data_IF_019330740400
#
_entry.id   IF_019330740400
#
_cell.length_a   1.000
_cell.length_b   1.000
_cell.length_c   1.000
_cell.angle_alpha   90.00
_cell.angle_beta   90.00
_cell.angle_gamma   90.00
#
_symmetry.space_group_name_H-M   'P 1'
#
loop_
_entity.id
_entity.type
_entity.pdbx_description
1 polymer ?
#
# COMPACT_ATOMS: atom_id res chain seq x y z
N UNK A 1 -89.55 39.77 -50.48
CA UNK A 1 -89.10 41.19 -50.40
C UNK A 1 -87.21 40.97 -50.49
N UNK A 2 -86.50 41.51 -51.12
CA UNK A 2 -85.28 42.06 -51.19
C UNK A 2 -84.00 41.29 -50.85
N UNK A 3 -83.30 40.91 -52.17
CA UNK A 3 -81.67 39.99 -52.10
C UNK A 3 -80.69 41.14 -51.65
N UNK A 4 -79.61 40.40 -50.86
CA UNK A 4 -78.35 40.85 -51.63
C UNK A 4 -77.54 40.26 -50.61
N UNK A 5 -75.85 39.53 -51.60
CA UNK A 5 -74.82 39.00 -50.89
C UNK A 5 -74.15 40.67 -50.45
N UNK A 6 -73.29 40.49 -49.60
CA UNK A 6 -71.43 40.77 -49.86
C UNK A 6 -70.73 40.41 -48.93
N UNK A 7 -69.58 40.51 -48.70
CA UNK A 7 -68.20 39.95 -48.06
C UNK A 7 -67.14 40.95 -47.49
N UNK A 8 -66.24 40.49 -46.55
CA UNK A 8 -65.57 40.98 -46.26
C UNK A 8 -65.60 41.61 -44.69
N UNK A 9 -64.47 41.40 -43.62
CA UNK A 9 -63.40 41.23 -43.00
C UNK A 9 -63.11 40.87 -42.05
N UNK A 10 -62.13 39.85 -41.66
CA UNK A 10 -61.32 39.47 -40.69
C UNK A 10 -60.56 40.91 -39.89
N UNK A 11 -60.61 40.85 -38.47
CA UNK A 11 -59.94 41.11 -37.53
C UNK A 11 -59.66 40.43 -35.82
N UNK A 12 -58.27 40.40 -35.63
CA UNK A 12 -58.47 39.06 -34.79
C UNK A 12 -58.27 39.85 -33.13
N UNK A 13 -59.14 39.74 -32.48
CA UNK A 13 -58.34 40.15 -31.04
C UNK A 13 -57.18 39.40 -30.64
N UNK A 14 -56.27 39.54 -30.91
CA UNK A 14 -55.17 39.42 -30.01
C UNK A 14 -55.39 39.60 -28.83
N UNK A 15 -54.97 37.96 -27.67
CA UNK A 15 -54.92 38.57 -26.17
C UNK A 15 -53.51 38.41 -26.14
N UNK A 16 -53.15 39.63 -25.91
CA UNK A 16 -51.67 39.96 -25.47
C UNK A 16 -51.38 39.39 -23.71
N UNK A 17 -50.95 38.53 -23.23
CA UNK A 17 -50.00 38.23 -22.48
C UNK A 17 -49.05 38.93 -22.23
N UNK A 18 -49.25 39.96 -21.83
CA UNK A 18 -48.14 40.93 -20.74
C UNK A 18 -47.86 40.14 -20.32
N UNK A 19 -46.70 39.62 -20.98
CA UNK A 19 -45.30 39.37 -19.80
C UNK A 19 -44.77 39.98 -18.99
N UNK A 20 -45.25 40.59 -17.88
CA UNK A 20 -44.41 40.86 -16.80
C UNK A 20 -42.91 40.82 -17.45
N UNK A 21 -41.98 41.74 -17.31
CA UNK A 21 -40.52 41.19 -17.03
C UNK A 21 -40.71 40.76 -15.49
N UNK A 22 -39.81 39.54 -15.39
CA UNK A 22 -39.63 38.68 -14.24
C UNK A 22 -39.55 39.83 -13.57
N UNK A 23 -39.37 39.93 -12.11
CA UNK A 23 -38.57 40.92 -10.70
C UNK A 23 -37.32 40.35 -10.93
N UNK A 24 -36.71 41.34 -10.99
CA UNK A 24 -35.37 42.32 -11.33
C UNK A 24 -34.81 42.34 -9.80
N UNK A 25 -34.50 41.07 -9.23
CA UNK A 25 -34.14 40.40 -8.00
C UNK A 25 -32.95 41.44 -7.30
N UNK A 26 -32.45 42.72 -7.35
CA UNK A 26 -32.09 43.87 -7.09
C UNK A 26 -31.58 43.98 -5.47
N UNK A 27 -31.40 42.79 -5.07
CA UNK A 27 -30.53 42.40 -3.28
C UNK A 27 -29.25 42.63 -3.29
N UNK A 28 -28.63 43.25 -2.67
CA UNK A 28 -27.05 42.85 -2.70
C UNK A 28 -26.82 41.50 -1.83
N UNK A 29 -25.63 40.58 -2.14
CA UNK A 29 -25.50 39.53 -1.75
C UNK A 29 -24.46 39.41 -0.70
N UNK A 30 -25.17 39.00 0.36
CA UNK A 30 -24.56 39.22 1.79
C UNK A 30 -24.16 37.50 2.17
N UNK A 31 -22.60 37.92 2.24
CA UNK A 31 -21.68 36.84 3.41
C UNK A 31 -22.12 37.31 4.93
N UNK A 32 -22.61 35.84 5.65
CA UNK A 32 -22.75 35.93 6.90
C UNK A 32 -22.32 35.06 7.87
N UNK A 33 -21.36 34.26 7.25
CA UNK A 33 -20.57 32.80 8.13
C UNK A 33 -19.43 32.71 7.37
N UNK A 34 -18.26 31.85 8.19
CA UNK A 34 -17.29 30.93 7.93
C UNK A 34 -17.29 29.96 8.57
N UNK A 35 -17.66 29.03 7.75
CA UNK A 35 -17.76 27.68 8.84
C UNK A 35 -16.73 26.81 8.69
N UNK A 36 -15.20 26.19 9.01
CA UNK A 36 -13.84 25.41 9.13
C UNK A 36 -14.86 24.28 8.81
N UNK A 37 -14.44 23.05 8.06
CA UNK A 37 -15.00 21.89 8.28
C UNK A 37 -14.25 20.27 7.38
N UNK A 38 -12.89 21.08 8.24
CA UNK A 38 -11.54 20.00 8.26
C UNK A 38 -11.71 19.22 9.14
N UNK A 39 -11.00 17.93 8.62
CA UNK A 39 -11.07 16.77 9.86
C UNK A 39 -9.43 16.16 10.15
N UNK A 40 -9.11 15.64 10.85
CA UNK A 40 -8.01 15.61 11.11
C UNK A 40 -7.73 13.69 11.49
N UNK A 41 -6.97 12.95 11.04
CA UNK A 41 -6.00 13.31 9.56
C UNK A 41 -6.68 13.33 8.34
N UNK A 42 -6.10 13.98 7.52
CA UNK A 42 -5.95 13.83 5.95
C UNK A 42 -5.75 12.87 5.33
N UNK A 43 -6.03 11.73 4.80
CA UNK A 43 -5.57 11.07 3.63
C UNK A 43 -4.82 11.30 2.65
N UNK A 44 -3.79 11.22 1.68
CA UNK A 44 -3.33 11.78 0.75
C UNK A 44 -3.21 10.57 -0.22
N UNK A 45 -3.24 10.90 -1.55
CA UNK A 45 -3.50 12.27 -2.26
C UNK A 45 -5.48 12.37 -1.71
N UNK A 46 -5.54 13.70 -1.49
CA UNK A 46 -7.09 13.97 -1.17
C UNK A 46 -7.44 14.32 -2.78
N UNK A 47 -8.61 13.82 -3.25
CA UNK A 47 -8.98 14.36 -4.46
C UNK A 47 -10.44 15.37 -4.33
N UNK A 48 -11.00 15.74 -3.14
CA UNK A 48 -12.43 16.30 -2.81
C UNK A 48 -11.90 16.79 -1.43
N UNK A 49 -10.89 17.78 -0.88
CA UNK A 49 -11.01 18.19 0.62
C UNK A 49 -11.94 19.27 1.14
N UNK A 50 -12.99 18.89 1.28
CA UNK A 50 -14.06 20.26 1.61
C UNK A 50 -13.37 21.18 3.02
N UNK A 51 -12.90 22.26 2.90
CA UNK A 51 -12.31 22.71 3.72
C UNK A 51 -12.72 23.83 4.51
N UNK A 52 -13.68 24.61 3.80
CA UNK A 52 -14.74 25.63 4.21
C UNK A 52 -15.83 25.46 3.48
N UNK A 53 -16.84 26.13 4.42
CA UNK A 53 -18.21 26.69 3.51
C UNK A 53 -18.47 28.08 4.24
N UNK A 54 -19.01 28.94 3.51
CA UNK A 54 -19.20 30.52 3.49
C UNK A 54 -20.90 30.58 3.41
N UNK A 55 -21.99 31.04 4.23
CA UNK A 55 -22.95 30.99 4.16
C UNK A 55 -23.67 32.42 3.66
N UNK A 56 -24.75 32.32 3.05
CA UNK A 56 -25.33 33.39 2.66
C UNK A 56 -26.79 33.83 2.81
N UNK A 57 -27.29 34.81 2.85
CA UNK A 57 -28.69 35.38 3.97
C UNK A 57 -29.38 35.60 3.19
N UNK A 58 -29.44 35.70 1.32
CA UNK A 58 -30.46 36.31 0.59
C UNK A 58 -31.49 35.33 0.35
N UNK A 59 -32.32 34.76 0.36
CA UNK A 59 -33.44 34.39 0.17
C UNK A 59 -33.51 33.95 -1.50
N UNK A 60 -33.06 34.80 -2.48
CA UNK A 60 -33.40 34.69 -3.81
C UNK A 60 -32.60 35.73 -4.60
N UNK A 61 -31.10 36.18 -4.17
CA UNK A 61 -29.99 36.68 -4.42
C UNK A 61 -30.28 37.66 -4.98
N UNK A 62 -29.05 38.45 -4.65
CA UNK A 62 -28.55 39.51 -5.15
C UNK A 62 -27.31 39.46 -6.01
N UNK A 63 -26.74 40.40 -6.63
CA UNK A 63 -26.07 40.85 -7.72
C UNK A 63 -24.58 39.85 -8.24
N UNK A 64 -24.16 39.42 -9.20
CA UNK A 64 -23.57 38.33 -9.95
C UNK A 64 -22.14 38.30 -9.65
N UNK A 65 -21.75 37.42 -8.67
CA UNK A 65 -20.19 37.21 -8.29
C UNK A 65 -19.80 36.81 -9.64
N UNK A 66 -18.42 36.91 -10.03
CA UNK A 66 -18.05 36.57 -11.19
C UNK A 66 -16.50 36.55 -11.26
N UNK A 67 -15.92 37.01 -9.52
CA UNK A 67 -14.91 35.95 -8.78
C UNK A 67 -15.09 35.81 -7.57
N UNK A 68 -13.86 34.74 -7.32
CA UNK A 68 -13.62 34.74 -5.52
C UNK A 68 -11.98 34.73 -5.73
N UNK A 69 -11.75 35.02 -4.48
CA UNK A 69 -9.64 34.87 -4.43
C UNK A 69 -9.46 34.49 -3.07
N UNK A 70 -9.08 33.63 -2.97
CA UNK A 70 -8.40 32.85 -1.85
C UNK A 70 -6.97 32.95 -1.87
N UNK A 71 -6.44 32.33 -0.58
CA UNK A 71 -5.21 32.41 -0.27
C UNK A 71 -5.10 30.89 0.53
N UNK A 72 -3.92 30.30 0.38
CA UNK A 72 -3.15 28.97 0.44
C UNK A 72 -2.05 29.24 1.36
N UNK A 73 -2.19 29.10 2.78
CA UNK A 73 -0.93 28.90 3.83
C UNK A 73 -0.59 27.32 4.45
N UNK A 74 -0.03 27.38 5.25
CA UNK A 74 0.51 26.53 6.02
C UNK A 74 2.37 26.03 5.63
N UNK A 75 2.61 24.89 5.57
CA UNK A 75 3.79 24.72 5.35
C UNK A 75 3.61 23.78 3.61
N UNK A 76 2.09 23.82 2.99
CA UNK A 76 2.18 23.66 1.78
C UNK A 76 3.43 24.22 0.81
N UNK A 77 3.25 24.14 -0.48
CA UNK A 77 3.74 24.73 -1.89
C UNK A 77 2.86 24.73 -2.78
N UNK A 78 2.85 25.84 -4.06
CA UNK A 78 2.48 25.51 -4.89
C UNK A 78 1.98 24.30 -5.74
N UNK A 79 3.41 23.67 -5.37
CA UNK A 79 3.28 21.74 -6.46
C UNK A 79 2.52 21.19 -5.72
N UNK A 80 2.13 21.07 -4.27
CA UNK A 80 0.98 20.32 -3.25
C UNK A 80 -0.26 20.47 -3.67
N UNK A 81 -0.69 21.60 -4.29
CA UNK A 81 -2.11 22.00 -4.78
C UNK A 81 -2.41 21.82 -6.09
N UNK A 82 -3.57 20.56 -6.08
CA UNK A 82 -3.56 20.36 -7.77
C UNK A 82 -4.48 21.08 -8.10
N UNK A 83 -5.76 21.48 -7.46
CA UNK A 83 -7.12 21.98 -7.71
C UNK A 83 -7.47 22.90 -6.76
N UNK A 84 -7.87 23.82 -6.97
CA UNK A 84 -9.03 24.59 -5.58
C UNK A 84 -10.35 24.93 -6.74
N UNK A 85 -11.58 24.89 -6.07
CA UNK A 85 -12.22 24.51 -6.68
C UNK A 85 -13.36 25.01 -5.71
N UNK A 86 -14.69 25.48 -6.23
CA UNK A 86 -15.69 26.74 -5.40
C UNK A 86 -16.96 25.49 -6.17
N UNK A 87 -17.99 25.19 -5.03
CA UNK A 87 -19.23 24.63 -5.59
C UNK A 87 -20.17 25.80 -4.48
N UNK A 88 -21.74 25.77 -5.48
CA UNK A 88 -22.35 27.17 -4.78
C UNK A 88 -23.71 26.07 -4.71
N UNK A 89 -23.93 25.69 -3.38
CA UNK A 89 -25.32 24.80 -3.33
C UNK A 89 -25.21 23.61 -3.50
N UNK A 90 -24.21 23.08 -3.58
CA UNK A 90 -23.81 21.93 -3.81
C UNK A 90 -23.36 21.40 -5.43
N UNK A 91 -23.37 22.64 -6.42
CA UNK A 91 -23.28 22.62 -7.69
C UNK A 91 -21.53 23.33 -7.75
N UNK A 92 -20.83 22.36 -8.41
CA UNK A 92 -19.46 23.12 -9.04
C UNK A 92 -19.73 24.09 -9.60
N UNK A 93 -19.04 25.29 -9.28
CA UNK A 93 -19.37 26.37 -10.11
C UNK A 93 -18.06 26.58 -11.33
N UNK A 94 -16.78 26.13 -10.45
CA UNK A 94 -15.03 26.64 -10.88
C UNK A 94 -14.31 26.10 -10.25
N UNK A 95 -13.08 25.97 -10.94
CA UNK A 95 -11.76 25.33 -10.90
C UNK A 95 -10.66 26.33 -11.08
N UNK A 96 -9.81 26.48 -10.16
CA UNK A 96 -8.24 26.64 -10.84
C UNK A 96 -7.30 26.30 -10.68
N UNK A 97 -6.77 25.16 -11.24
CA UNK A 97 -5.97 24.13 -11.63
C UNK A 97 -4.21 24.84 -11.68
N UNK A 98 -3.89 23.74 -10.90
CA UNK A 98 -2.63 24.52 -10.42
C UNK A 98 -1.77 25.47 -9.75
N UNK A 99 -2.32 26.14 -8.80
CA UNK A 99 -2.51 27.80 -8.65
C UNK A 99 -0.69 27.91 -8.45
N UNK A 100 0.00 28.46 -9.18
CA UNK A 100 1.58 29.04 -9.53
C UNK A 100 1.46 30.09 -7.99
N UNK A 101 0.74 30.59 -7.84
CA UNK A 101 0.74 31.31 -6.45
C UNK A 101 -0.37 31.21 -5.48
N UNK A 102 0.12 30.57 -4.19
CA UNK A 102 -0.99 30.59 -3.36
C UNK A 102 -1.34 31.88 -2.52
N UNK A 103 -0.79 32.77 -2.88
CA UNK A 103 -1.29 33.97 -1.28
C UNK A 103 -2.49 34.74 -2.47
N UNK A 104 -2.60 34.37 -3.74
CA UNK A 104 -3.82 35.13 -4.13
C UNK A 104 -4.06 34.29 -5.64
N UNK A 105 -5.21 32.97 -5.33
CA UNK A 105 -5.70 32.25 -6.26
C UNK A 105 -7.18 32.75 -6.63
N UNK A 106 -6.94 33.42 -8.08
CA UNK A 106 -8.69 33.67 -8.50
C UNK A 106 -8.85 32.57 -9.12
N UNK A 107 -10.01 32.43 -8.57
CA UNK A 107 -11.59 31.62 -9.00
C UNK A 107 -12.14 32.48 -10.09
N UNK A 108 -12.47 32.41 -11.27
CA UNK A 108 -13.44 32.85 -12.23
C UNK A 108 -14.85 32.13 -11.79
N UNK A 109 -15.67 33.11 -11.43
CA UNK A 109 -16.78 32.35 -11.61
C UNK A 109 -18.13 32.81 -12.93
N UNK A 110 -19.28 32.48 -13.24
CA UNK A 110 -19.94 32.09 -14.06
C UNK A 110 -20.85 33.51 -13.89
N UNK A 111 -20.40 34.27 -13.25
CA UNK A 111 -21.77 35.91 -12.92
C UNK A 111 -22.99 35.49 -13.38
N UNK A 112 -23.43 34.47 -12.36
CA UNK A 112 -25.27 34.41 -12.38
C UNK A 112 -25.02 34.09 -10.78
N UNK A 113 -26.77 34.76 -10.71
CA UNK A 113 -27.43 35.17 -9.24
C UNK A 113 -27.16 34.23 -8.02
N UNK A 114 -26.65 34.80 -7.39
CA UNK A 114 -26.51 33.64 -5.75
C UNK A 114 -26.89 34.49 -4.77
N UNK A 115 -28.08 33.93 -4.43
CA UNK A 115 -28.08 33.94 -2.77
C UNK A 115 -29.13 33.04 -2.18
N UNK A 116 -29.05 32.51 -0.83
CA UNK A 116 -29.60 31.37 -0.38
C UNK A 116 -28.85 30.12 -0.27
N UNK A 117 -27.66 29.93 -0.54
CA UNK A 117 -27.19 28.98 -0.88
C UNK A 117 -25.74 29.19 -0.13
N UNK A 118 -24.93 28.16 0.31
CA UNK A 118 -23.71 28.73 0.57
C UNK A 118 -22.71 28.37 -0.48
N UNK A 119 -21.56 29.10 -0.04
CA UNK A 119 -20.18 28.61 -1.33
C UNK A 119 -19.54 27.59 -0.02
N UNK A 120 -18.91 26.78 -1.03
CA UNK A 120 -18.46 25.34 -0.48
C UNK A 120 -16.66 25.33 -1.23
N UNK A 121 -15.53 25.42 -0.35
CA UNK A 121 -14.62 25.67 -0.95
C UNK A 121 -13.79 24.04 -0.84
N UNK A 122 -13.47 23.48 -1.69
CA UNK A 122 -12.67 22.30 -2.17
C UNK A 122 -11.39 22.51 -2.68
N UNK A 123 -10.11 21.61 -1.97
CA UNK A 123 -8.89 21.10 -2.26
C UNK A 123 -8.50 20.30 -2.67
N UNK A 124 -8.00 19.72 -3.98
CA UNK A 124 -7.42 18.33 -4.30
C UNK A 124 -5.62 18.88 -3.73
N UNK A 125 -5.31 17.71 -3.21
CA UNK A 125 -3.92 17.65 -3.10
C UNK A 125 -3.25 16.57 -3.45
N UNK A 126 -1.96 16.94 -3.63
CA UNK A 126 -0.98 16.00 -4.38
C UNK A 126 -0.22 15.57 -3.45
N UNK A 127 0.27 13.73 -3.75
CA UNK A 127 0.74 12.88 -2.31
C UNK A 127 1.93 13.88 -2.25
N UNK A 128 2.66 14.76 -2.90
CA UNK A 128 3.90 15.82 -2.13
C UNK A 128 3.73 16.89 -1.18
N UNK A 129 1.79 16.66 -0.86
CA UNK A 129 1.37 17.45 0.24
C UNK A 129 1.98 16.68 1.71
N UNK A 130 2.57 15.50 1.15
CA UNK A 130 2.67 14.76 2.77
C UNK A 130 3.58 15.29 3.76
N UNK A 131 2.56 15.04 5.21
CA UNK A 131 3.57 15.89 6.51
C UNK A 131 3.47 17.50 6.72
N UNK A 132 3.03 17.78 5.44
CA UNK A 132 3.44 19.27 5.24
C UNK A 132 1.49 19.57 6.05
N UNK A 133 1.26 21.11 6.66
CA UNK A 133 0.50 21.76 6.95
C UNK A 133 -0.07 22.56 6.06
N UNK A 134 -1.90 22.86 5.58
CA UNK A 134 -2.62 23.52 5.01
C UNK A 134 -2.96 24.87 5.67
N UNK A 135 -3.61 25.79 5.23
CA UNK A 135 -4.58 26.76 5.96
C UNK A 135 -5.34 27.38 4.41
N UNK A 136 -6.45 27.87 4.46
CA UNK A 136 -7.36 28.14 3.54
C UNK A 136 -8.15 29.49 4.18
N UNK A 137 -7.49 30.73 3.15
CA UNK A 137 -8.12 31.95 3.65
C UNK A 137 -9.25 32.41 2.55
N UNK A 138 -10.25 32.93 2.26
CA UNK A 138 -10.96 33.49 1.69
C UNK A 138 -10.93 34.77 1.82
N UNK A 139 -10.55 35.77 0.99
CA UNK A 139 -9.98 37.19 0.66
C UNK A 139 -10.42 38.00 0.10
N UNK A 140 -11.65 37.70 -0.72
CA UNK A 140 -12.60 39.03 -1.73
C UNK A 140 -13.51 37.95 -2.64
N UNK A 141 -14.64 38.53 -2.73
CA UNK A 141 -15.74 38.18 -3.84
C UNK A 141 -15.98 39.56 -4.62
N UNK A 142 -15.59 39.37 -6.09
CA UNK A 142 -15.84 40.29 -6.99
C UNK A 142 -16.59 40.53 -8.28
N UNK A 143 -17.17 41.48 -8.84
CA UNK A 143 -17.71 41.60 -9.97
C UNK A 143 -18.35 43.07 -10.52
N UNK A 144 -18.55 44.16 -9.47
CA UNK A 144 -19.41 45.34 -10.03
C UNK A 144 -19.02 46.29 -8.95
N UNK A 145 -19.72 47.43 -8.81
CA UNK A 145 -19.24 48.58 -8.12
C UNK A 145 -20.33 48.42 -7.31
N UNK A 146 -20.80 47.72 -6.03
CA UNK A 146 -21.55 47.29 -4.84
C UNK A 146 -21.25 48.49 -3.39
N UNK A 147 -22.02 48.21 -2.75
CA UNK A 147 -21.60 48.59 -1.57
C UNK A 147 -21.25 47.04 -1.03
N UNK A 148 -20.12 46.57 -1.21
CA UNK A 148 -19.57 45.83 -1.07
C UNK A 148 -19.81 45.23 0.98
N UNK A 149 -20.29 44.34 1.02
CA UNK A 149 -19.56 43.58 2.21
C UNK A 149 -18.59 43.30 2.24
N UNK A 150 -17.78 44.27 2.51
CA UNK A 150 -16.23 43.91 2.31
C UNK A 150 -16.05 42.84 3.83
N UNK A 151 -16.88 41.60 3.58
CA UNK A 151 -15.81 40.64 5.00
C UNK A 151 -14.69 40.33 4.59
N UNK A 152 -13.74 41.09 4.65
CA UNK A 152 -12.41 40.16 5.28
C UNK A 152 -12.68 39.33 5.78
N UNK A 153 -13.03 38.47 5.66
CA UNK A 153 -12.86 36.98 6.21
C UNK A 153 -11.85 37.05 6.96
N UNK A 154 -11.52 36.29 8.88
CA UNK A 154 -10.14 36.56 9.25
C UNK A 154 -9.60 35.94 8.42
N UNK A 155 -8.17 36.04 8.84
CA UNK A 155 -7.31 35.26 8.20
C UNK A 155 -7.37 33.74 9.20
N UNK A 156 -8.41 33.29 9.23
CA UNK A 156 -8.02 31.72 10.50
C UNK A 156 -7.84 30.74 9.60
N UNK A 157 -6.55 30.42 9.71
CA UNK A 157 -5.76 29.26 9.62
C UNK A 157 -6.74 27.93 10.13
N UNK A 158 -7.03 27.05 9.16
CA UNK A 158 -7.16 26.00 9.36
C UNK A 158 -6.31 25.26 9.37
N UNK A 159 -5.37 24.88 10.77
CA UNK A 159 -4.05 24.29 10.27
C UNK A 159 -4.03 22.97 10.62
N UNK A 160 -3.94 22.20 9.40
CA UNK A 160 -4.25 20.65 9.60
C UNK A 160 -2.83 20.14 9.37
N UNK A 161 -2.54 19.08 10.37
CA UNK A 161 -1.56 18.63 9.78
C UNK A 161 -2.01 17.22 8.77
N UNK A 162 -0.86 17.34 7.77
CA UNK A 162 -1.23 15.74 6.78
C UNK A 162 -0.21 15.05 6.87
N UNK A 163 -0.71 13.39 6.70
CA UNK A 163 -0.14 12.62 7.39
C UNK A 163 -0.04 11.62 6.14
N UNK A 164 0.87 11.02 5.82
CA UNK A 164 1.26 10.04 4.96
C UNK A 164 0.34 8.59 5.39
N UNK A 165 -0.10 8.03 4.04
CA UNK A 165 -0.37 6.68 4.64
C UNK A 165 0.74 6.18 4.08
N UNK A 166 1.52 5.35 5.15
CA UNK A 166 2.52 4.86 5.05
C UNK A 166 2.58 3.64 4.01
N UNK A 167 3.19 2.71 3.23
CA UNK A 167 2.99 1.68 2.29
C UNK A 167 3.96 0.74 2.65
N UNK A 168 3.96 -0.31 2.80
CA UNK A 168 4.55 -1.85 3.67
C UNK A 168 5.36 -1.99 1.84
N UNK A 169 6.70 -2.12 2.32
CA UNK A 169 7.57 -2.60 0.87
C UNK A 169 7.07 -3.93 0.45
N UNK A 170 7.52 -4.27 -0.61
CA UNK A 170 6.77 -5.33 -1.80
C UNK A 170 8.29 -6.24 -1.66
N UNK A 171 7.79 -8.13 -1.17
CA UNK A 171 9.12 -8.89 -1.26
C UNK A 171 8.99 -9.80 -1.50
N UNK A 172 9.50 -10.29 -2.91
CA UNK A 172 9.51 -11.73 -3.73
C UNK A 172 10.85 -12.57 -3.00
N UNK A 173 10.46 -14.38 -2.84
CA UNK A 173 11.40 -14.82 -2.27
C UNK A 173 11.65 -16.20 -3.68
N UNK A 174 13.41 -16.17 -3.56
CA UNK A 174 13.08 -17.03 -5.00
C UNK A 174 13.93 -18.48 -4.87
N UNK A 175 13.73 -19.56 -5.27
CA UNK A 175 13.98 -20.72 -4.85
C UNK A 175 15.39 -20.76 -3.91
N UNK A 176 15.44 -21.65 -2.65
CA UNK A 176 16.96 -21.70 -2.35
C UNK A 176 18.02 -22.57 -3.17
N UNK A 177 19.11 -22.58 -2.78
CA UNK A 177 20.45 -22.69 -3.78
C UNK A 177 21.23 -23.56 -2.59
N UNK A 178 22.30 -23.98 -2.97
CA UNK A 178 23.58 -24.59 -1.99
C UNK A 178 22.53 -25.52 -0.99
N UNK A 179 21.95 -26.42 -1.28
CA UNK A 179 21.55 -27.54 -0.47
C UNK A 179 22.28 -28.51 -0.08
N UNK A 180 22.66 -28.26 1.23
CA UNK A 180 23.45 -29.53 1.84
C UNK A 180 22.77 -30.31 2.84
N UNK A 181 23.25 -31.12 3.57
CA UNK A 181 22.69 -31.79 4.47
C UNK A 181 22.29 -31.43 6.01
N UNK A 182 22.57 -29.63 6.12
CA UNK A 182 22.33 -29.65 7.07
C UNK A 182 22.38 -27.81 6.64
N UNK A 183 22.42 -27.55 5.92
CA UNK A 183 22.38 -26.09 5.56
C UNK A 183 21.76 -25.53 4.08
N UNK A 184 21.15 -24.71 3.58
CA UNK A 184 20.53 -24.34 2.20
C UNK A 184 20.81 -22.33 2.39
N UNK A 185 20.85 -21.92 1.15
CA UNK A 185 21.09 -20.77 0.47
C UNK A 185 19.66 -19.96 0.58
N UNK A 186 18.94 -19.23 1.23
CA UNK A 186 17.42 -18.55 0.80
C UNK A 186 17.80 -17.53 0.38
N UNK A 187 17.22 -16.94 -0.46
CA UNK A 187 17.05 -15.93 -1.00
C UNK A 187 15.30 -14.99 -1.24
N UNK A 188 16.10 -13.51 -1.59
CA UNK A 188 14.73 -12.52 -1.52
C UNK A 188 14.97 -11.79 -2.16
N UNK A 189 13.93 -10.72 -2.43
CA UNK A 189 14.56 -9.62 -3.19
C UNK A 189 13.36 -8.51 -2.88
N UNK A 190 13.60 -7.69 -2.45
CA UNK A 190 12.73 -6.23 -2.27
C UNK A 190 12.62 -5.37 -3.51
N UNK A 191 11.51 -5.49 -4.31
CA UNK A 191 10.94 -5.25 -5.01
C UNK A 191 10.18 -3.60 -5.26
N UNK A 192 9.97 -3.11 -4.36
CA UNK A 192 9.43 -1.75 -3.92
C UNK A 192 9.44 -1.56 -2.42
N UNK A 193 10.09 -0.49 -2.59
CA UNK A 193 10.52 0.00 -0.59
C UNK A 193 9.22 0.54 0.11
N UNK A 194 8.30 0.48 -0.29
CA UNK A 194 7.22 1.75 0.08
C UNK A 194 7.86 2.62 0.39
N UNK A 195 7.25 3.74 1.12
CA UNK A 195 7.45 4.57 1.89
C UNK A 195 8.72 4.92 2.84
N UNK A 196 9.56 3.97 2.86
CA UNK A 196 10.43 3.69 3.98
C UNK A 196 11.77 4.36 3.05
N UNK A 197 12.86 5.12 3.58
CA UNK A 197 13.90 5.31 3.01
C UNK A 197 15.07 4.42 3.00
N UNK A 198 14.76 3.21 3.88
CA UNK A 198 15.60 2.22 3.75
C UNK A 198 14.58 0.98 4.26
N UNK A 199 15.09 -0.33 4.38
CA UNK A 199 14.36 -1.39 4.55
C UNK A 199 15.43 -2.59 5.75
N UNK A 200 15.45 -2.98 6.52
CA UNK A 200 16.00 -4.52 7.24
C UNK A 200 15.49 -5.38 6.73
N UNK A 201 16.33 -5.92 5.91
CA UNK A 201 15.80 -7.40 5.35
C UNK A 201 16.30 -8.76 5.95
N UNK A 202 15.27 -9.46 5.81
CA UNK A 202 15.64 -10.83 7.12
C UNK A 202 14.76 -11.96 6.65
N UNK A 203 15.00 -13.43 7.14
CA UNK A 203 14.18 -14.67 6.58
C UNK A 203 13.46 -15.13 7.73
N UNK A 204 11.99 -15.71 7.87
CA UNK A 204 11.92 -16.72 8.48
C UNK A 204 11.75 -18.04 8.33
N UNK A 205 12.28 -18.88 8.55
CA UNK A 205 12.10 -20.64 8.08
C UNK A 205 11.49 -21.26 9.17
N UNK A 206 11.28 -22.50 8.94
CA UNK A 206 11.14 -23.50 9.62
C UNK A 206 10.48 -24.59 8.48
N UNK A 207 9.89 -25.78 9.45
CA UNK A 207 9.12 -27.13 9.17
C UNK A 207 7.79 -27.16 8.63
N UNK A 208 7.22 -25.95 9.50
CA UNK A 208 5.55 -25.60 9.49
C UNK A 208 5.27 -24.99 7.51
N UNK A 209 4.32 -25.79 6.97
CA UNK A 209 3.77 -25.41 5.53
C UNK A 209 3.03 -23.91 6.39
N UNK A 210 2.60 -22.90 5.69
CA UNK A 210 1.98 -21.87 5.81
C UNK A 210 2.37 -21.01 7.26
N UNK A 211 3.88 -21.54 7.83
CA UNK A 211 4.20 -21.08 9.20
C UNK A 211 3.26 -21.61 10.62
N UNK A 212 3.44 -20.85 12.03
CA UNK A 212 4.59 -20.06 12.19
C UNK A 212 5.67 -20.25 11.76
N UNK A 213 6.68 -19.63 11.19
CA UNK A 213 8.21 -20.48 10.91
C UNK A 213 9.21 -20.04 12.13
N UNK A 214 9.80 -20.82 12.66
CA UNK A 214 10.02 -21.11 13.73
C UNK A 214 11.41 -20.75 14.01
N UNK A 215 12.06 -19.94 12.88
CA UNK A 215 12.90 -19.37 13.40
C UNK A 215 13.59 -18.17 12.25
N UNK A 216 14.27 -17.06 12.82
CA UNK A 216 14.38 -16.00 12.31
C UNK A 216 15.71 -15.22 12.35
N UNK A 217 15.89 -15.19 10.50
CA UNK A 217 17.86 -14.98 10.63
C UNK A 217 18.20 -13.43 11.48
N UNK A 218 17.50 -12.88 12.00
CA UNK A 218 18.00 -11.61 12.34
C UNK A 218 18.05 -10.26 10.89
N UNK A 219 18.16 -9.24 11.11
CA UNK A 219 18.72 -8.18 10.23
C UNK A 219 20.15 -9.25 9.03
N UNK A 220 20.03 -9.54 7.81
CA UNK A 220 21.11 -9.74 6.81
C UNK A 220 21.23 -8.74 5.78
N UNK A 221 20.70 -7.96 5.58
CA UNK A 221 21.06 -6.70 4.77
C UNK A 221 20.10 -5.45 5.41
N UNK A 222 20.52 -4.29 4.66
CA UNK A 222 19.29 -3.53 4.96
C UNK A 222 19.87 -2.39 3.91
N UNK A 223 18.77 -1.71 3.29
CA UNK A 223 18.54 -0.62 2.26
C UNK A 223 16.82 -0.76 1.38
N UNK A 224 16.66 -0.20 0.14
CA UNK A 224 15.80 0.13 -0.63
C UNK A 224 15.34 -0.83 -1.53
N UNK A 225 15.35 -0.98 -2.37
CA UNK A 225 15.08 -2.51 -3.24
C UNK A 225 16.71 -3.20 -3.63
N UNK A 226 15.98 -4.52 -4.28
CA UNK A 226 17.38 -5.45 -4.65
C UNK A 226 17.26 -6.91 -3.56
N UNK A 227 18.39 -7.50 -4.30
CA UNK A 227 18.84 -9.04 -3.70
C UNK A 227 18.95 -8.96 -3.24
N UNK A 228 18.88 -10.30 -1.75
CA UNK A 228 19.37 -10.60 -0.45
C UNK A 228 19.49 -12.08 -0.23
N UNK A 229 20.20 -12.35 0.28
CA UNK A 229 20.26 -13.88 0.68
C UNK A 229 20.48 -14.28 1.74
N UNK A 230 20.44 -15.32 2.68
CA UNK A 230 20.57 -15.96 4.15
C UNK A 230 21.18 -17.19 3.64
N UNK A 231 22.48 -17.67 4.45
CA UNK A 231 22.55 -19.28 4.25
C UNK A 231 21.82 -19.74 5.67
N UNK A 232 21.04 -20.33 5.41
CA UNK A 232 20.44 -20.71 7.18
C UNK A 232 21.32 -22.26 7.44
N UNK A 233 21.82 -21.90 8.82
CA UNK A 233 23.15 -23.18 9.43
C UNK A 233 21.91 -24.15 9.62
N UNK A 234 22.42 -25.32 10.59
CA UNK A 234 21.65 -25.87 11.86
C UNK A 234 20.62 -27.18 11.63
N UNK A 235 20.19 -27.09 10.12
CA UNK A 235 19.08 -27.71 9.22
C UNK A 235 19.05 -29.17 9.50
N UNK A 236 18.00 -30.12 10.04
CA UNK A 236 18.01 -31.59 10.17
C UNK A 236 17.93 -32.31 8.36
N UNK A 237 19.14 -33.42 8.42
CA UNK A 237 18.93 -33.57 6.81
C UNK A 237 17.61 -34.57 6.79
N UNK A 238 17.36 -34.57 5.43
CA UNK A 238 15.92 -35.06 5.12
C UNK A 238 15.01 -34.42 5.28
N UNK A 239 14.92 -33.42 5.70
CA UNK A 239 13.72 -32.66 5.97
C UNK A 239 13.15 -31.77 5.36
N UNK A 240 12.03 -31.28 4.68
CA UNK A 240 10.97 -30.14 4.23
C UNK A 240 11.67 -28.59 5.40
N UNK A 241 11.74 -27.96 4.93
CA UNK A 241 11.75 -26.83 5.50
C UNK A 241 11.17 -25.63 4.33
N UNK A 242 10.30 -24.36 4.99
CA UNK A 242 9.33 -23.50 4.26
C UNK A 242 9.96 -21.76 4.72
N UNK A 243 10.22 -21.36 3.98
CA UNK A 243 10.42 -20.12 4.60
C UNK A 243 10.02 -18.97 3.63
N UNK A 244 10.04 -17.29 4.21
CA UNK A 244 9.70 -16.29 3.44
C UNK A 244 10.89 -15.23 3.63
N UNK A 245 10.93 -14.10 2.66
CA UNK A 245 11.26 -13.06 3.01
C UNK A 245 10.96 -12.00 2.99
N UNK A 246 11.22 -10.84 3.99
CA UNK A 246 10.88 -9.88 4.86
C UNK A 246 11.31 -8.62 4.80
N UNK A 247 10.78 -7.58 4.47
CA UNK A 247 11.36 -6.05 4.70
C UNK A 247 10.92 -5.37 5.68
N UNK A 248 11.63 -4.36 6.74
CA UNK A 248 10.71 -3.57 7.54
C UNK A 248 11.62 -2.75 7.43
N UNK A 249 10.16 -1.38 7.52
CA UNK A 249 10.81 -0.13 7.51
C UNK A 249 11.50 0.51 8.97
N UNK A 250 12.49 0.88 9.22
CA UNK A 250 12.63 0.84 10.35
C UNK A 250 12.38 2.33 11.29
N UNK A 251 12.12 3.15 10.16
CA UNK A 251 11.21 4.47 11.06
C UNK A 251 10.14 4.74 11.54
N UNK A 252 9.92 5.36 12.30
CA UNK A 252 8.65 5.69 12.86
C UNK A 252 7.03 5.54 11.76
N UNK A 253 6.55 4.87 11.95
CA UNK A 253 5.06 4.49 10.91
C UNK A 253 5.65 3.68 9.84
N UNK A 254 6.79 2.90 10.23
CA UNK A 254 7.26 1.98 8.87
C UNK A 254 6.43 0.94 8.69
N UNK A 255 6.12 0.18 7.55
CA UNK A 255 5.42 -1.28 7.58
C UNK A 255 6.30 -2.19 7.10
N UNK A 256 6.14 -3.29 7.51
CA UNK A 256 6.31 -5.04 7.15
C UNK A 256 5.76 -5.40 5.60
N UNK A 257 6.67 -5.69 5.11
CA UNK A 257 6.35 -6.33 3.76
C UNK A 257 6.76 -7.86 3.75
N UNK A 258 6.16 -9.25 3.32
CA UNK A 258 6.48 -10.62 3.49
C UNK A 258 6.32 -10.96 2.02
N UNK A 259 7.54 -11.99 1.57
CA UNK A 259 7.07 -12.72 0.22
C UNK A 259 5.82 -13.85 0.20
N UNK A 260 5.47 -14.00 -0.22
CA UNK A 260 4.57 -15.76 -0.76
C UNK A 260 5.96 -16.58 -0.21
N UNK A 261 5.53 -17.68 0.57
CA UNK A 261 6.24 -18.70 0.66
C UNK A 261 6.98 -19.55 -0.32
N UNK A 262 8.02 -19.80 -0.09
CA UNK A 262 9.06 -21.03 -0.56
C UNK A 262 9.37 -22.19 -0.02
N UNK A 263 9.48 -23.24 -0.58
CA UNK A 263 10.15 -24.73 0.31
C UNK A 263 11.28 -25.26 -0.35
N UNK A 264 12.02 -25.88 0.54
CA UNK A 264 13.02 -26.87 0.23
C UNK A 264 13.38 -28.23 1.03
N UNK A 265 14.05 -28.95 0.60
CA UNK A 265 14.09 -30.12 1.20
C UNK A 265 16.15 -30.17 1.18
N UNK A 266 16.25 -30.56 2.46
CA UNK A 266 17.94 -31.03 3.34
C UNK A 266 18.29 -32.32 2.14
N UNK A 267 19.53 -32.65 1.75
CA UNK A 267 20.04 -33.71 1.55
C UNK A 267 20.09 -34.58 2.35
N UNK A 268 19.60 -35.86 2.10
CA UNK A 268 20.43 -37.54 3.17
C UNK A 268 21.73 -37.41 3.19
N UNK A 269 21.59 -37.40 4.61
CA UNK A 269 22.77 -38.01 5.16
C UNK A 269 22.84 -39.51 4.99
N UNK A 270 24.15 -39.57 4.67
CA UNK A 270 24.71 -41.07 3.98
C UNK A 270 25.09 -41.68 5.12
N UNK A 271 24.78 -43.13 5.54
CA UNK A 271 25.44 -43.84 7.07
C UNK A 271 26.29 -44.35 6.42
N UNK A 272 27.60 -44.27 7.55
CA UNK A 272 28.58 -44.81 7.97
C UNK A 272 29.33 -45.91 8.68
N UNK A 273 29.83 -46.76 8.14
CA UNK A 273 29.89 -47.85 8.66
C UNK A 273 31.76 -48.10 9.40
N UNK A 274 32.33 -48.52 10.04
CA UNK A 274 33.76 -49.91 10.37
C UNK A 274 33.42 -50.81 10.04
N UNK A 275 34.17 -51.55 10.24
CA UNK A 275 34.81 -52.62 10.10
C UNK A 275 35.51 -52.99 11.57
N UNK A 276 35.26 -54.12 12.65
CA UNK A 276 35.82 -54.66 13.37
C UNK A 276 37.00 -56.10 13.01
N UNK A 277 37.58 -56.44 14.28
CA UNK A 277 38.37 -57.38 13.96
C UNK A 277 37.31 -58.69 14.15
N UNK A 278 37.17 -59.96 13.14
CA UNK A 278 36.34 -60.70 13.22
C UNK A 278 36.74 -61.35 14.21
N UNK A 279 36.06 -62.52 15.01
CA UNK A 279 36.06 -63.32 15.88
C UNK A 279 36.28 -64.99 15.95
N UNK A 280 37.16 -65.51 15.77
CA UNK A 280 37.29 -66.77 15.23
C UNK A 280 36.69 -67.82 16.31
N UNK A 281 35.68 -68.40 15.75
CA UNK A 281 34.55 -69.54 16.89
C UNK A 281 35.03 -71.12 16.51
N UNK A 282 35.54 -71.36 15.71
CA UNK A 282 35.50 -72.33 15.63
C UNK A 282 36.71 -72.65 14.13
N UNK A 283 37.41 -74.10 13.61
CA UNK A 283 38.31 -74.62 12.29
C UNK A 283 37.51 -73.78 11.47
N UNK A 284 36.46 -73.46 11.02
CA UNK A 284 35.34 -73.26 9.56
C UNK A 284 34.21 -72.28 10.23
N UNK A 285 34.09 -71.36 11.05
CA UNK A 285 33.42 -70.55 11.63
C UNK A 285 34.08 -69.51 12.63
N UNK A 286 33.37 -68.38 12.28
CA UNK A 286 33.82 -66.63 12.84
C UNK A 286 33.14 -65.73 12.56
N UNK A 287 32.86 -65.06 13.84
CA UNK A 287 31.53 -63.83 13.60
C UNK A 287 32.28 -62.79 13.11
N UNK A 288 31.63 -61.72 11.81
CA UNK A 288 32.20 -60.62 11.36
C UNK A 288 31.81 -60.01 12.56
N UNK A 289 32.04 -59.02 12.82
CA UNK A 289 31.81 -57.66 13.69
C UNK A 289 32.27 -56.41 12.75
N UNK A 290 31.23 -55.35 13.02
CA UNK A 290 30.76 -53.94 12.53
C UNK A 290 30.36 -53.64 13.63
N UNK A 291 30.32 -51.68 12.73
CA UNK A 291 30.02 -50.87 14.08
C UNK A 291 29.40 -49.69 12.95
N UNK A 292 28.11 -49.68 13.16
CA UNK A 292 27.27 -48.12 12.84
C UNK A 292 27.86 -46.89 13.40
N UNK A 293 28.91 -46.23 12.32
CA UNK A 293 29.00 -44.98 13.29
C UNK A 293 28.01 -43.54 13.22
N UNK A 294 27.14 -43.94 11.80
CA UNK A 294 26.34 -42.59 11.46
C UNK A 294 25.31 -43.40 11.05
N UNK A 295 23.71 -43.64 11.32
CA UNK A 295 22.54 -43.62 10.36
C UNK A 295 22.67 -43.61 9.14
N UNK A 296 22.31 -41.80 9.02
CA UNK A 296 22.18 -41.04 7.60
C UNK A 296 20.91 -41.25 8.56
N UNK A 297 20.52 -40.54 6.91
CA UNK A 297 18.75 -40.09 7.03
C UNK A 297 17.38 -41.11 6.91
N UNK A 298 17.88 -42.19 6.41
CA UNK A 298 17.53 -43.47 5.62
C UNK A 298 16.68 -43.95 7.39
N UNK A 299 15.10 -44.37 7.03
CA UNK A 299 14.69 -44.68 8.55
C UNK A 299 15.06 -46.44 8.50
N UNK A 300 15.29 -46.64 7.83
CA UNK A 300 15.47 -48.24 7.85
C UNK A 300 17.13 -48.69 7.20
N UNK A 301 18.00 -48.55 7.57
CA UNK A 301 19.57 -48.96 7.28
C UNK A 301 19.94 -50.20 7.41
N UNK A 302 19.80 -51.21 6.50
CA UNK A 302 20.32 -52.70 6.55
C UNK A 302 21.76 -53.00 6.96
N UNK A 303 22.36 -53.16 7.81
CA UNK A 303 23.82 -53.84 7.89
C UNK A 303 24.02 -55.26 7.45
N UNK A 304 25.09 -55.30 6.63
CA UNK A 304 25.27 -56.59 6.06
C UNK A 304 27.09 -56.28 5.89
N UNK A 305 27.79 -57.93 5.84
CA UNK A 305 28.92 -57.96 5.46
C UNK A 305 29.50 -58.74 3.99
N UNK A 306 30.21 -58.16 3.07
CA UNK A 306 30.92 -58.60 2.27
C UNK A 306 31.93 -59.93 2.79
N UNK A 307 32.26 -60.81 2.22
CA UNK A 307 33.94 -61.49 2.53
C UNK A 307 34.27 -62.43 1.81
N UNK A 308 35.55 -62.63 1.76
CA UNK A 308 35.99 -63.81 0.25
C UNK A 308 37.37 -63.73 1.20
N UNK A 309 38.23 -64.67 -0.19
CA UNK A 309 39.21 -65.31 0.32
C UNK A 309 40.63 -64.82 -0.26
N UNK A 310 40.10 -63.66 -1.72
CA UNK A 310 41.27 -62.41 -1.96
C UNK A 310 40.97 -61.47 -1.23
N UNK A 311 41.94 -60.71 -1.27
CA UNK A 311 42.41 -59.30 -0.80
C UNK A 311 42.03 -58.31 -1.34
N UNK A 312 41.19 -57.46 -1.07
CA UNK A 312 40.18 -56.75 -1.77
C UNK A 312 38.85 -57.31 -2.81
N UNK A 313 38.49 -58.59 -2.54
CA UNK A 313 37.77 -59.21 -3.71
C UNK A 313 36.49 -59.90 -2.65
N UNK A 314 35.28 -59.46 -2.54
CA UNK A 314 34.65 -60.23 -1.55
C UNK A 314 33.22 -60.46 -2.44
N UNK A 315 33.14 -61.60 -2.93
CA UNK A 315 32.62 -62.42 -3.31
C UNK A 315 30.82 -63.11 -2.44
N UNK A 316 31.39 -62.85 -1.49
CA UNK A 316 30.02 -63.22 -0.31
C UNK A 316 29.35 -62.19 0.25
N UNK A 317 27.72 -62.47 -0.02
CA UNK A 317 27.27 -61.80 1.37
C UNK A 317 26.35 -61.89 1.71
N UNK A 318 26.23 -61.54 3.11
CA UNK A 318 26.16 -62.27 4.49
C UNK A 318 24.15 -61.83 4.35
N UNK A 319 23.24 -62.43 4.93
CA UNK A 319 22.07 -61.82 5.50
C UNK A 319 21.99 -60.66 6.17
N UNK A 320 21.24 -59.80 6.07
CA UNK A 320 21.06 -58.62 7.06
C UNK A 320 21.19 -59.23 7.95
N UNK A 321 22.00 -58.32 9.30
CA UNK A 321 22.37 -58.24 10.51
C UNK A 321 20.85 -57.31 11.15
N UNK A 322 19.94 -56.81 10.60
CA UNK A 322 18.73 -55.91 11.15
C UNK A 322 19.17 -54.63 10.68
N UNK A 323 18.21 -53.68 11.08
CA UNK A 323 18.20 -52.23 11.14
C UNK A 323 19.17 -52.19 12.58
N UNK A 324 20.16 -51.45 12.55
CA UNK A 324 21.03 -50.62 13.37
C UNK A 324 21.40 -49.55 13.42
N UNK A 325 20.53 -48.72 14.52
CA UNK A 325 20.81 -47.41 14.22
C UNK A 325 21.81 -46.55 14.68
N UNK A 326 22.75 -46.63 15.32
CA UNK A 326 24.21 -46.37 16.04
C UNK A 326 25.00 -47.59 16.68
N UNK A 327 25.58 -48.29 16.81
CA UNK A 327 26.38 -49.24 17.39
C UNK A 327 26.74 -50.44 16.50
N UNK A 328 27.29 -51.36 17.44
CA UNK A 328 27.85 -52.49 16.95
C UNK A 328 26.83 -53.51 16.31
N UNK A 329 27.33 -54.24 15.42
CA UNK A 329 26.47 -55.39 14.63
C UNK A 329 27.33 -56.35 14.49
N UNK A 330 26.96 -57.83 14.37
CA UNK A 330 27.79 -59.16 14.14
C UNK A 330 26.44 -60.18 13.73
N UNK A 331 27.53 -60.79 12.80
CA UNK A 331 26.82 -62.26 11.97
C UNK A 331 27.78 -63.48 11.84
#
# INVERSE_FOLDING_TARGET
>A
MMNKKSLITLFGLMFSLIFLPGAAFAGDLVLDSFNDLTTDPINLPATDLQLATIGTSANQGGDDPTDTTVAIGGTVAAADIAQVCVYYGGLLESCQNNPGNLASIVVNLPGNTKGGSPFEYHVTLNASAAGKTIQLGVLSFGGSTHATSTITLPQYTATVNIVAVATAPTVTAQAATAIGTDSATLHGTVTDAGTAPDNDRYFQYGTNNGGPYGTNSGVVSTGTTGTFQYTAPSLTPNTTYYYIACADGNEAGGQIGCSTQQSFTTNKLAPTVTVQAATVTGSSTATLNGNVTVNGSAADNDSYFKYGTTTLTYTVTTASAGTVATGPFSL
#
